data_IF_157651088666
#
_entry.id   IF_157651088666
#
_cell.length_a   1.000
_cell.length_b   1.000
_cell.length_c   1.000
_cell.angle_alpha   90.00
_cell.angle_beta   90.00
_cell.angle_gamma   90.00
#
_symmetry.space_group_name_H-M   'P 1'
#
loop_
_entity.id
_entity.type
_entity.pdbx_description
1 polymer ?
#
# COMPACT_ATOMS: atom_id res chain seq x y z
N UNK A 1 -64.36 22.62 -9.19
CA UNK A 1 -62.95 22.65 -8.71
C UNK A 1 -62.96 21.93 -8.06
N UNK A 2 -61.89 20.83 -8.43
CA UNK A 2 -61.21 19.37 -7.61
C UNK A 2 -60.13 20.03 -7.65
N UNK A 3 -59.13 19.55 -6.17
CA UNK A 3 -57.99 20.18 -5.52
C UNK A 3 -57.59 18.73 -6.17
N UNK A 4 -56.43 18.99 -7.01
CA UNK A 4 -55.39 17.02 -6.67
C UNK A 4 -54.69 17.76 -5.37
N UNK A 5 -54.52 16.82 -4.35
CA UNK A 5 -53.80 16.90 -3.48
C UNK A 5 -52.33 16.16 -3.90
N UNK A 6 -51.38 16.80 -3.92
CA UNK A 6 -49.76 16.27 -4.31
C UNK A 6 -49.35 16.10 -3.11
N UNK A 7 -49.15 14.27 -2.66
CA UNK A 7 -48.47 14.30 -1.54
C UNK A 7 -47.00 14.03 -1.89
N UNK A 8 -46.00 14.43 -1.43
CA UNK A 8 -44.67 14.25 -1.80
C UNK A 8 -44.13 12.95 -0.93
N UNK A 9 -44.06 11.84 -1.58
CA UNK A 9 -43.48 10.77 -0.90
C UNK A 9 -42.43 11.24 -0.97
N UNK A 10 -42.07 11.68 0.26
CA UNK A 10 -40.63 11.74 1.20
C UNK A 10 -39.98 10.28 1.08
N UNK A 11 -39.28 9.65 0.03
CA UNK A 11 -38.32 8.80 0.44
C UNK A 11 -37.24 8.77 1.65
N UNK A 12 -37.72 8.00 2.78
CA UNK A 12 -37.29 7.77 3.87
C UNK A 12 -36.12 7.22 3.30
N UNK A 13 -34.59 8.12 3.62
CA UNK A 13 -33.38 7.83 3.00
C UNK A 13 -33.18 5.86 3.80
N UNK A 14 -32.23 4.54 2.71
CA UNK A 14 -31.75 3.69 3.35
C UNK A 14 -31.21 3.87 4.63
N UNK A 15 -31.58 3.45 5.50
CA UNK A 15 -30.50 2.94 6.76
C UNK A 15 -29.71 2.46 6.80
N UNK A 16 -28.51 3.42 6.95
CA UNK A 16 -27.21 3.57 6.84
C UNK A 16 -26.81 2.14 7.25
N UNK A 17 -26.02 1.61 6.28
CA UNK A 17 -25.41 0.24 7.09
C UNK A 17 -24.29 0.29 7.89
N UNK A 18 -25.18 -1.17 8.81
CA UNK A 18 -24.33 -0.97 10.06
C UNK A 18 -23.15 -1.50 9.96
N UNK A 19 -22.36 -1.83 8.88
CA UNK A 19 -21.23 -2.68 8.52
C UNK A 19 -20.98 -2.19 7.14
N UNK A 20 -19.69 -2.27 6.70
CA UNK A 20 -18.71 -2.25 5.65
C UNK A 20 -17.46 -2.92 5.72
N UNK A 21 -17.16 -3.58 4.42
CA UNK A 21 -16.03 -4.35 3.86
C UNK A 21 -15.73 -3.50 2.91
N UNK A 22 -14.88 -3.29 2.82
CA UNK A 22 -13.28 -2.98 2.18
C UNK A 22 -12.18 -4.18 1.46
N UNK A 23 -12.03 -4.51 0.61
CA UNK A 23 -10.38 -5.21 -0.07
C UNK A 23 -9.50 -4.24 -0.35
N UNK A 24 -8.20 -3.84 -0.01
CA UNK A 24 -7.09 -3.43 -0.27
C UNK A 24 -5.99 -3.46 -0.42
N UNK A 25 -5.76 -3.86 -1.84
CA UNK A 25 -4.71 -4.57 -2.10
C UNK A 25 -3.18 -3.80 -1.82
N UNK A 26 -2.27 -4.85 -1.40
CA UNK A 26 -0.89 -4.48 -0.86
C UNK A 26 -0.19 -3.40 -1.66
N UNK A 27 1.20 -3.13 -1.46
CA UNK A 27 2.00 -2.27 -2.03
C UNK A 27 3.60 -2.02 -1.43
N UNK A 28 4.13 -1.78 -2.73
CA UNK A 28 5.51 -1.64 -2.51
C UNK A 28 5.94 -0.12 -2.88
N UNK A 29 6.40 0.13 -2.09
CA UNK A 29 7.23 1.54 -2.14
C UNK A 29 8.11 1.68 -2.36
N UNK A 30 8.57 3.09 -2.90
CA UNK A 30 10.02 3.33 -3.09
C UNK A 30 10.59 2.92 -4.49
N UNK A 31 10.39 2.02 -4.98
CA UNK A 31 10.67 0.87 -6.16
C UNK A 31 12.12 1.20 -6.76
N UNK A 32 13.43 1.52 -5.69
CA UNK A 32 14.33 1.47 -5.72
C UNK A 32 14.52 3.25 -5.56
N UNK A 33 14.84 4.05 -6.52
CA UNK A 33 14.89 5.02 -6.38
C UNK A 33 14.40 6.20 -5.78
N UNK A 34 12.87 6.12 -5.82
CA UNK A 34 11.76 6.69 -5.77
C UNK A 34 11.44 7.00 -4.61
N UNK A 35 12.47 6.88 -3.81
CA UNK A 35 12.28 7.10 -1.74
C UNK A 35 10.98 8.02 -1.43
N UNK A 36 9.63 8.02 -1.13
CA UNK A 36 9.26 8.71 -0.12
C UNK A 36 8.19 9.40 -1.26
N UNK A 37 8.45 9.00 -2.54
CA UNK A 37 7.49 9.32 -3.89
C UNK A 37 6.94 8.09 -5.14
N UNK A 38 7.43 6.92 -4.92
CA UNK A 38 6.82 6.13 -5.57
C UNK A 38 6.26 5.08 -5.16
N UNK A 39 5.21 4.69 -5.13
CA UNK A 39 4.48 3.44 -4.90
C UNK A 39 3.77 3.10 -6.28
N UNK A 40 3.96 1.41 -5.74
CA UNK A 40 3.06 0.27 -6.89
C UNK A 40 1.78 -0.63 -6.25
N UNK A 41 0.50 -0.80 -6.42
CA UNK A 41 -0.42 -1.56 -6.14
C UNK A 41 0.39 -2.72 -6.38
N UNK A 42 -0.03 -4.25 -5.85
CA UNK A 42 0.49 -5.50 -6.11
C UNK A 42 -0.72 -6.20 -5.44
N UNK A 43 -1.56 -7.15 -6.63
CA UNK A 43 -2.51 -8.55 -6.89
C UNK A 43 -2.01 -8.87 -5.13
N UNK A 44 -1.84 -8.43 -4.16
CA UNK A 44 -2.31 -8.94 -2.90
C UNK A 44 -3.55 -8.41 -2.24
N UNK A 45 -4.45 -9.30 -1.48
CA UNK A 45 -5.67 -8.18 -0.37
C UNK A 45 -5.73 -8.54 0.23
N UNK A 46 -5.99 -7.44 1.43
CA UNK A 46 -6.24 -7.74 2.72
C UNK A 46 -7.91 -7.33 2.83
N UNK A 47 -8.64 -7.81 3.41
CA UNK A 47 -9.83 -7.44 3.82
C UNK A 47 -10.26 -6.43 4.99
N UNK A 48 -10.69 -5.69 4.90
CA UNK A 48 -10.94 -4.42 6.68
C UNK A 48 -12.60 -4.47 6.51
N UNK A 49 -12.95 -4.42 7.49
CA UNK A 49 -14.28 -4.50 8.51
C UNK A 49 -14.76 -3.62 9.73
N UNK A 50 -15.26 -2.35 9.13
CA UNK A 50 -15.71 -1.43 10.38
C UNK A 50 -17.29 -1.92 10.05
N UNK A 51 -17.70 -2.22 11.74
CA UNK A 51 -19.09 -1.50 12.17
C UNK A 51 -19.64 -1.32 13.10
N UNK A 52 -20.26 -0.38 12.85
CA UNK A 52 -21.13 0.60 13.86
C UNK A 52 -22.13 -0.27 14.80
N UNK A 53 -21.44 0.02 16.54
CA UNK A 53 -22.25 -0.81 17.47
C UNK A 53 -22.46 0.14 18.56
N UNK A 54 -24.08 -0.05 18.93
CA UNK A 54 -24.23 1.05 20.25
C UNK A 54 -23.26 1.08 21.71
N UNK A 55 -22.43 0.11 22.05
CA UNK A 55 -21.30 0.34 22.59
C UNK A 55 -20.18 -0.17 22.36
N UNK A 56 -19.29 0.75 23.06
CA UNK A 56 -17.89 0.54 22.75
C UNK A 56 -17.47 -0.60 22.87
N UNK A 57 -16.75 -1.74 22.03
CA UNK A 57 -15.80 -2.85 22.15
C UNK A 57 -14.96 -2.72 22.82
N UNK A 58 -14.54 -3.48 24.26
CA UNK A 58 -12.94 -3.60 24.88
C UNK A 58 -12.04 -3.16 24.18
N UNK A 59 -11.30 -2.43 24.77
CA UNK A 59 -10.13 -1.59 23.87
C UNK A 59 -9.42 -2.60 23.32
N UNK A 60 -8.97 -2.15 21.98
CA UNK A 60 -7.84 -3.03 21.57
C UNK A 60 -6.28 -2.36 21.74
N UNK A 61 -5.71 -3.68 22.53
CA UNK A 61 -4.22 -3.28 22.62
C UNK A 61 -3.09 -2.80 21.65
N UNK A 62 -4.13 -2.04 20.89
CA UNK A 62 -2.91 -1.38 19.55
C UNK A 62 -3.22 -2.53 18.33
N UNK A 63 -1.92 -1.98 17.61
CA UNK A 63 -1.70 -3.15 16.31
C UNK A 63 -2.68 -2.66 15.51
N UNK A 64 -2.89 -3.60 14.30
CA UNK A 64 -3.58 -3.53 12.92
C UNK A 64 -4.80 -3.23 13.00
N UNK A 65 -5.77 -3.31 14.08
CA UNK A 65 -7.32 -2.84 14.79
C UNK A 65 -7.54 -1.53 14.77
N UNK A 66 -6.58 -1.41 16.13
CA UNK A 66 -6.09 0.17 16.14
C UNK A 66 -5.92 1.39 15.50
N UNK A 67 -5.40 1.02 14.59
CA UNK A 67 -4.95 1.71 13.08
C UNK A 67 -6.37 1.91 12.45
N UNK A 68 -6.88 0.77 11.90
CA UNK A 68 -8.25 0.76 11.82
C UNK A 68 -9.09 1.63 12.42
N UNK A 69 -9.59 1.28 13.66
CA UNK A 69 -10.47 1.87 14.38
C UNK A 69 -10.00 4.08 14.59
N UNK A 70 -8.62 4.42 14.49
CA UNK A 70 -8.12 5.36 14.43
C UNK A 70 -8.62 5.90 13.21
N UNK A 71 -8.31 4.88 11.82
CA UNK A 71 -8.62 5.65 10.72
C UNK A 71 -10.31 6.13 10.67
N UNK A 72 -11.49 4.89 10.95
CA UNK A 72 -12.10 5.33 10.38
C UNK A 72 -13.11 6.70 11.63
N UNK A 73 -12.32 6.78 12.85
CA UNK A 73 -12.75 7.81 13.66
C UNK A 73 -12.42 8.61 12.81
N UNK A 74 -10.95 9.34 12.32
CA UNK A 74 -10.74 10.41 11.34
C UNK A 74 -11.46 10.80 10.63
N UNK A 75 -12.57 9.60 9.85
CA UNK A 75 -12.94 9.90 8.58
C UNK A 75 -14.22 10.68 9.00
N UNK A 76 -14.88 10.15 10.24
CA UNK A 76 -16.23 10.99 10.69
C UNK A 76 -15.66 12.23 10.90
N UNK A 77 -14.66 12.46 11.81
CA UNK A 77 -13.92 13.66 12.35
C UNK A 77 -14.15 14.57 11.07
N UNK A 78 -13.57 14.32 9.78
CA UNK A 78 -12.87 15.10 8.26
C UNK A 78 -14.80 15.21 7.82
N UNK A 79 -15.50 14.37 7.99
CA UNK A 79 -16.87 14.42 7.61
C UNK A 79 -17.95 15.46 8.11
N UNK A 80 -17.31 15.67 9.21
CA UNK A 80 -18.08 16.43 10.43
C UNK A 80 -19.45 15.75 10.57
N UNK A 81 -19.12 14.49 11.00
CA UNK A 81 -20.13 13.67 11.34
C UNK A 81 -19.85 13.14 12.83
N UNK A 82 -21.35 12.31 13.36
CA UNK A 82 -21.00 12.37 14.83
C UNK A 82 -20.86 10.81 14.58
N UNK A 83 -19.25 10.32 15.41
CA UNK A 83 -18.55 8.80 15.35
C UNK A 83 -19.84 7.92 15.89
N UNK A 84 -20.24 6.87 15.95
CA UNK A 84 -21.14 5.88 16.34
C UNK A 84 -20.90 5.75 18.11
N UNK A 85 -21.39 5.33 19.05
CA UNK A 85 -20.53 4.98 20.76
C UNK A 85 -19.63 4.25 20.56
N UNK A 86 -19.62 3.00 19.42
CA UNK A 86 -18.54 1.89 19.18
C UNK A 86 -18.33 1.70 17.91
N UNK A 87 -16.92 1.60 17.79
CA UNK A 87 -16.61 0.82 16.13
C UNK A 87 -16.20 -0.68 16.49
N UNK A 88 -16.25 -1.84 16.11
CA UNK A 88 -15.56 -2.97 15.82
C UNK A 88 -14.85 -3.18 14.44
N UNK A 89 -13.81 -3.15 14.46
CA UNK A 89 -13.11 -3.39 13.61
C UNK A 89 -12.46 -4.84 13.90
N UNK A 90 -12.37 -4.96 11.95
CA UNK A 90 -11.90 -6.50 11.71
C UNK A 90 -10.87 -6.78 10.62
N UNK A 91 -9.74 -7.30 10.97
CA UNK A 91 -8.53 -7.42 9.92
C UNK A 91 -8.20 -8.70 8.90
N UNK A 92 -8.53 -9.43 7.98
CA UNK A 92 -8.00 -10.89 7.58
C UNK A 92 -7.29 -10.03 6.22
N UNK A 93 -5.84 -10.11 7.04
CA UNK A 93 -4.68 -9.96 6.24
C UNK A 93 -4.59 -10.77 4.96
N UNK A 94 -5.13 -12.14 4.69
CA UNK A 94 -4.83 -12.86 3.76
C UNK A 94 -2.92 -12.63 3.45
N UNK A 95 -2.86 -12.77 2.94
CA UNK A 95 -1.32 -13.14 2.06
C UNK A 95 -0.53 -11.69 2.41
N UNK A 96 -1.36 -11.06 2.92
CA UNK A 96 -0.13 -9.59 3.89
C UNK A 96 0.24 -9.57 4.59
N UNK A 97 1.60 -9.63 4.96
CA UNK A 97 2.26 -9.59 6.15
C UNK A 97 2.39 -8.44 6.69
N UNK A 98 2.27 -8.64 7.90
CA UNK A 98 2.51 -7.29 8.88
C UNK A 98 4.50 -6.86 8.64
N UNK A 99 5.19 -5.76 9.18
CA UNK A 99 6.11 -5.00 9.28
C UNK A 99 6.89 -6.16 8.11
N UNK A 100 7.25 -5.73 6.69
CA UNK A 100 7.47 -6.57 6.14
C UNK A 100 7.88 -5.85 4.30
N UNK A 101 7.22 -4.16 4.65
CA UNK A 101 7.22 -3.29 3.67
C UNK A 101 6.29 -3.95 2.46
N UNK A 102 5.31 -4.36 2.97
CA UNK A 102 4.08 -4.70 1.68
C UNK A 102 2.71 -3.79 1.85
N UNK A 103 3.10 -2.67 2.75
CA UNK A 103 2.36 -1.83 3.09
C UNK A 103 0.80 -1.93 3.92
N UNK A 104 0.78 -3.10 4.94
CA UNK A 104 -0.52 -3.48 5.53
C UNK A 104 -0.72 -2.15 6.52
N UNK A 105 -0.19 -1.81 7.26
CA UNK A 105 -0.45 -0.33 7.73
C UNK A 105 -1.20 0.56 6.93
N UNK A 106 -0.97 0.72 5.68
CA UNK A 106 -1.31 1.78 4.40
C UNK A 106 -2.50 0.86 3.79
N UNK A 107 -2.99 -0.16 4.10
CA UNK A 107 -3.96 -1.04 3.50
C UNK A 107 -5.16 -1.18 4.66
N UNK A 108 -4.47 -1.37 6.16
CA UNK A 108 -5.28 -0.84 7.15
C UNK A 108 -5.85 0.99 7.61
N UNK A 109 -5.32 1.61 7.04
CA UNK A 109 -5.77 2.76 7.16
C UNK A 109 -6.55 3.28 6.34
N UNK A 110 -6.34 2.74 4.95
CA UNK A 110 -7.01 3.47 3.98
C UNK A 110 -8.10 2.33 4.07
N UNK A 111 -8.33 1.17 4.20
CA UNK A 111 -9.52 0.68 4.73
C UNK A 111 -10.79 1.00 5.50
N UNK A 112 -9.97 1.76 7.01
CA UNK A 112 -10.78 1.98 8.09
C UNK A 112 -11.30 3.00 7.21
N UNK A 113 -10.84 4.20 6.81
CA UNK A 113 -11.16 5.10 5.87
C UNK A 113 -12.72 4.94 5.14
N UNK A 114 -12.04 4.14 4.18
CA UNK A 114 -12.93 3.71 3.01
C UNK A 114 -14.18 3.11 3.83
N UNK A 115 -14.31 2.44 5.12
CA UNK A 115 -15.18 1.59 5.54
C UNK A 115 -16.26 2.68 5.78
N UNK A 116 -15.75 3.49 7.17
CA UNK A 116 -16.10 4.17 7.51
C UNK A 116 -17.04 5.14 6.71
N UNK A 117 -15.94 5.99 5.17
CA UNK A 117 -16.84 6.45 4.24
C UNK A 117 -18.40 6.41 3.93
N UNK A 118 -18.01 4.40 3.39
CA UNK A 118 -19.21 3.54 3.22
C UNK A 118 -20.59 3.85 4.06
N UNK A 119 -20.23 3.52 5.07
CA UNK A 119 -21.00 3.83 6.50
C UNK A 119 -21.69 5.06 6.57
N UNK A 120 -21.05 6.36 6.03
CA UNK A 120 -21.39 7.46 6.11
C UNK A 120 -22.62 8.07 4.82
N UNK A 121 -22.47 7.14 3.58
CA UNK A 121 -22.87 6.77 2.77
C UNK A 121 -22.30 7.36 1.26
N UNK A 122 -20.74 7.67 1.57
CA UNK A 122 -19.44 8.09 0.69
C UNK A 122 -19.75 9.74 0.42
N UNK A 123 -19.47 10.57 1.33
CA UNK A 123 -19.89 11.48 1.59
C UNK A 123 -18.26 12.26 1.17
N UNK A 124 -17.17 11.68 1.41
CA UNK A 124 -16.09 11.83 1.00
C UNK A 124 -15.27 11.35 -0.68
N UNK A 125 -14.63 12.01 -0.83
CA UNK A 125 -13.99 11.53 -3.01
C UNK A 125 -12.92 10.46 -2.27
N UNK A 126 -12.72 9.90 -3.06
CA UNK A 126 -11.03 9.12 -2.73
C UNK A 126 -9.56 10.15 -3.08
N UNK A 127 -10.08 11.23 -3.24
CA UNK A 127 -8.79 12.82 -3.48
C UNK A 127 -8.95 13.19 -1.94
N UNK A 128 -10.18 13.57 -1.47
CA UNK A 128 -10.17 13.87 0.08
C UNK A 128 -9.61 12.70 0.58
N UNK A 129 -9.75 11.25 0.63
CA UNK A 129 -9.38 10.31 1.39
C UNK A 129 -8.06 10.39 1.36
N UNK A 130 -7.40 10.55 0.42
CA UNK A 130 -5.71 10.28 0.26
C UNK A 130 -5.09 11.30 1.62
N UNK A 131 -5.41 12.49 1.79
CA UNK A 131 -4.73 13.66 2.87
C UNK A 131 -4.58 12.90 3.90
N UNK A 132 -6.11 12.30 4.53
CA UNK A 132 -6.16 12.01 5.68
C UNK A 132 -5.53 10.64 5.93
N UNK A 133 -5.59 9.60 4.94
CA UNK A 133 -4.86 8.53 5.02
C UNK A 133 -3.46 8.32 5.01
N UNK A 134 -2.41 9.84 4.46
CA UNK A 134 -1.09 10.23 4.79
C UNK A 134 -0.92 10.79 5.53
N UNK A 135 -1.87 11.81 6.06
CA UNK A 135 -1.58 11.97 7.75
C UNK A 135 -1.41 10.73 8.75
N UNK A 136 -2.50 9.92 8.53
CA UNK A 136 -2.14 8.70 9.36
C UNK A 136 -0.73 8.24 9.31
N UNK A 137 -0.70 7.80 7.78
CA UNK A 137 0.58 6.66 7.54
C UNK A 137 2.10 7.90 8.00
N UNK A 138 2.19 8.93 8.12
CA UNK A 138 3.48 10.00 7.46
C UNK A 138 3.97 10.07 6.22
N UNK A 139 3.40 8.98 5.45
CA UNK A 139 3.98 9.15 4.00
C UNK A 139 2.68 8.85 3.21
N UNK A 140 3.07 8.99 1.64
CA UNK A 140 1.94 8.93 0.83
C UNK A 140 2.19 7.81 -0.30
N UNK A 141 3.44 7.38 -0.49
CA UNK A 141 3.93 6.19 -1.32
C UNK A 141 3.29 5.07 -1.21
N UNK A 142 3.03 4.53 0.18
CA UNK A 142 2.56 3.25 0.03
C UNK A 142 0.25 3.54 0.02
N UNK A 143 0.28 4.75 0.53
CA UNK A 143 -1.17 5.22 0.52
C UNK A 143 -1.92 5.36 -0.57
N UNK A 144 -1.22 6.28 -1.93
CA UNK A 144 -1.58 6.33 -2.69
C UNK A 144 -1.79 5.07 -3.47
N UNK A 145 -0.90 4.11 -3.74
CA UNK A 145 -1.28 2.69 -4.53
C UNK A 145 -2.48 2.18 -4.08
N UNK A 146 -2.45 2.02 -2.58
CA UNK A 146 -2.91 1.27 -2.15
C UNK A 146 -5.18 1.95 -1.74
N UNK A 147 -4.72 3.27 -2.56
CA UNK A 147 -6.37 3.73 -2.78
C UNK A 147 -6.83 4.04 -4.48
N UNK A 148 -5.85 4.01 -5.10
CA UNK A 148 -6.04 4.16 -6.49
C UNK A 148 -5.24 3.15 -7.40
N UNK A 149 -4.52 1.90 -6.94
CA UNK A 149 -4.09 1.15 -7.60
C UNK A 149 -3.05 1.91 -8.40
N UNK A 150 -2.66 0.92 -9.29
CA UNK A 150 -1.26 0.79 -9.98
C UNK A 150 -0.20 1.39 -9.57
N UNK A 151 0.56 2.06 -10.64
CA UNK A 151 1.87 2.83 -9.95
C UNK A 151 1.45 4.38 -9.77
N UNK A 152 2.12 4.69 -8.72
CA UNK A 152 1.63 6.00 -8.16
C UNK A 152 2.94 6.51 -7.92
N UNK A 153 2.83 8.35 -8.45
CA UNK A 153 4.06 9.05 -8.15
C UNK A 153 3.43 9.97 -7.22
N UNK A 154 3.79 10.08 -5.75
CA UNK A 154 3.09 11.18 -5.12
C UNK A 154 3.94 12.05 -4.52
N UNK A 155 3.82 13.59 -4.49
CA UNK A 155 4.46 14.65 -4.11
C UNK A 155 3.49 15.37 -3.09
N UNK A 156 4.54 16.30 -1.99
CA UNK A 156 3.75 17.23 -1.28
C UNK A 156 4.59 18.67 -1.80
N UNK A 157 3.28 19.69 -2.22
CA UNK A 157 3.33 21.41 -2.38
C UNK A 157 2.66 21.82 -1.99
N UNK A 158 3.23 22.60 -0.71
CA UNK A 158 2.81 23.24 0.16
C UNK A 158 1.38 23.01 0.90
N UNK A 159 1.60 21.43 1.45
CA UNK A 159 0.92 21.08 2.50
C UNK A 159 -0.07 20.13 1.80
N UNK A 160 0.33 19.97 0.36
CA UNK A 160 -1.09 19.49 -0.56
C UNK A 160 -0.62 18.31 -0.88
N UNK A 161 -1.38 17.06 -1.26
CA UNK A 161 -0.54 16.12 -2.28
C UNK A 161 -1.22 15.98 -2.66
N UNK A 162 -0.29 15.80 -4.56
CA UNK A 162 -0.26 15.71 -5.86
C UNK A 162 -0.08 14.38 -6.43
N UNK A 163 -0.79 14.11 -6.97
CA UNK A 163 -0.67 12.43 -6.96
C UNK A 163 -1.03 12.16 -8.55
N UNK A 164 -0.12 11.60 -9.34
CA UNK A 164 -0.81 11.14 -10.83
C UNK A 164 -0.21 9.40 -10.85
N UNK A 165 -1.02 8.64 -11.08
CA UNK A 165 -1.37 7.18 -11.36
C UNK A 165 -0.72 7.28 -12.70
N UNK A 166 0.42 5.99 -13.04
CA UNK A 166 0.57 5.47 -14.42
C UNK A 166 0.37 4.21 -14.31
N UNK A 167 -0.16 3.63 -15.41
CA UNK A 167 -0.21 2.04 -15.92
C UNK A 167 1.02 1.27 -15.78
N UNK A 168 1.17 0.12 -15.24
CA UNK A 168 2.57 -0.81 -15.50
C UNK A 168 2.38 -1.46 -16.44
N UNK A 169 3.16 -1.66 -17.43
CA UNK A 169 3.35 -2.41 -18.48
C UNK A 169 2.55 -3.85 -18.35
N UNK A 170 1.61 -4.21 -19.48
CA UNK A 170 0.71 -5.74 -19.42
C UNK A 170 1.91 -7.16 -19.28
N UNK A 171 1.44 -7.69 -18.66
CA UNK A 171 2.04 -9.00 -18.75
C UNK A 171 3.63 -9.11 -17.61
N UNK A 172 3.57 -7.77 -16.73
CA UNK A 172 4.85 -7.70 -15.97
C UNK A 172 4.00 -8.61 -14.63
N UNK A 173 4.93 -9.47 -14.03
CA UNK A 173 4.30 -10.21 -12.83
C UNK A 173 5.44 -9.82 -11.82
N UNK A 174 4.83 -10.06 -10.93
CA UNK A 174 5.89 -9.53 -9.30
C UNK A 174 6.28 -10.88 -8.60
N UNK A 175 7.62 -11.08 -8.19
CA UNK A 175 7.86 -12.42 -7.37
C UNK A 175 8.16 -11.52 -5.83
N UNK A 176 7.49 -11.76 -4.95
CA UNK A 176 7.68 -11.42 -3.64
C UNK A 176 8.58 -12.07 -2.86
N UNK A 177 10.47 -12.00 -2.22
CA UNK A 177 11.04 -12.73 -1.19
C UNK A 177 10.38 -12.12 0.17
N UNK A 178 10.11 -12.89 0.97
CA UNK A 178 9.32 -12.04 2.58
C UNK A 178 9.74 -12.94 3.81
N UNK A 179 11.11 -12.33 3.66
CA UNK A 179 11.75 -12.96 4.96
C UNK A 179 10.75 -12.94 6.08
N UNK A 180 11.47 -13.91 7.19
CA UNK A 180 10.25 -13.80 8.06
C UNK A 180 11.04 -12.96 9.29
N UNK A 181 12.28 -12.26 9.41
CA UNK A 181 12.23 -10.91 9.88
C UNK A 181 11.42 -9.94 9.88
N UNK A 182 11.33 -9.37 10.83
CA UNK A 182 10.40 -8.00 10.65
C UNK A 182 11.28 -6.91 10.66
N UNK A 183 10.76 -5.89 9.56
CA UNK A 183 12.20 -4.63 9.96
C UNK A 183 10.73 -3.74 10.09
N UNK A 184 10.45 -3.09 11.54
CA UNK A 184 9.78 -1.82 11.66
C UNK A 184 10.20 -0.56 10.58
N UNK A 185 8.99 0.01 10.15
CA UNK A 185 9.52 1.06 9.51
C UNK A 185 10.10 2.44 9.82
N UNK A 186 9.71 2.18 11.60
CA UNK A 186 10.33 3.54 11.90
C UNK A 186 12.13 3.50 12.71
N UNK A 187 12.48 2.14 12.51
CA UNK A 187 13.72 1.49 12.77
C UNK A 187 14.79 1.92 11.39
N UNK A 188 13.87 1.30 10.37
CA UNK A 188 14.44 1.17 9.40
C UNK A 188 14.92 2.50 8.45
N UNK A 189 13.50 3.88 9.05
CA UNK A 189 13.70 5.48 8.62
C UNK A 189 14.86 6.05 9.26
N UNK A 190 15.58 5.16 10.60
CA UNK A 190 16.48 5.97 11.39
C UNK A 190 17.92 6.05 10.71
N UNK A 191 17.96 4.56 10.27
CA UNK A 191 19.14 4.76 9.60
C UNK A 191 19.60 5.03 8.36
N UNK A 192 18.83 6.15 8.04
CA UNK A 192 19.22 6.97 6.70
C UNK A 192 20.01 7.73 7.31
N UNK A 193 20.86 8.69 6.13
CA UNK A 193 21.63 9.11 6.26
C UNK A 193 20.93 10.56 6.09
N UNK A 194 21.03 11.85 7.02
CA UNK A 194 20.59 13.19 7.23
C UNK A 194 21.30 13.66 6.29
N UNK A 195 22.25 13.75 5.26
CA UNK A 195 22.90 14.04 4.24
C UNK A 195 22.97 13.59 2.85
N UNK A 196 22.75 13.68 2.00
CA UNK A 196 22.91 12.90 0.92
C UNK A 196 24.37 13.93 0.12
N UNK A 197 25.06 12.88 -0.83
CA UNK A 197 26.26 13.69 -1.47
C UNK A 197 25.60 13.87 -2.70
N UNK A 198 25.60 15.22 -3.87
CA UNK A 198 25.23 15.74 -4.88
C UNK A 198 25.32 14.77 -5.61
N UNK A 199 26.43 13.39 -6.13
CA UNK A 199 26.94 12.16 -6.66
C UNK A 199 25.29 11.27 -6.39
N UNK A 200 25.01 11.26 -5.20
CA UNK A 200 24.30 10.11 -4.98
C UNK A 200 22.70 10.75 -5.40
N UNK A 201 22.77 11.83 -5.03
CA UNK A 201 21.57 12.95 -5.62
C UNK A 201 21.00 12.62 -6.47
N UNK A 202 22.12 12.82 -7.96
CA UNK A 202 22.10 12.85 -9.15
C UNK A 202 21.61 11.60 -9.44
N UNK A 203 22.39 10.73 -9.23
CA UNK A 203 22.10 9.27 -9.12
C UNK A 203 20.79 9.11 -8.87
N UNK A 204 20.38 9.56 -7.64
CA UNK A 204 18.63 8.87 -7.72
C UNK A 204 17.63 9.75 -8.35
N UNK A 205 18.04 10.97 -8.54
CA UNK A 205 17.06 11.46 -9.63
C UNK A 205 16.88 11.38 -10.97
N UNK A 206 17.96 10.60 -11.84
CA UNK A 206 18.36 10.08 -12.98
C UNK A 206 17.47 9.07 -12.89
N UNK A 207 17.57 8.22 -12.03
CA UNK A 207 16.76 6.63 -12.01
C UNK A 207 15.69 6.72 -11.34
N UNK A 208 15.11 7.79 -10.67
CA UNK A 208 13.88 7.57 -10.69
C UNK A 208 13.23 7.93 -12.21
N UNK A 209 13.53 9.26 -12.73
CA UNK A 209 12.80 9.59 -14.06
C UNK A 209 13.32 8.70 -14.77
N UNK A 210 14.08 8.09 -15.10
CA UNK A 210 14.37 6.68 -16.43
C UNK A 210 13.34 5.67 -15.48
N UNK A 211 12.82 5.52 -15.06
CA UNK A 211 12.36 4.41 -14.16
C UNK A 211 10.94 4.54 -14.94
N UNK A 212 10.48 5.94 -14.56
CA UNK A 212 8.80 6.56 -14.95
C UNK A 212 8.87 6.36 -16.61
N UNK A 213 10.21 6.94 -17.31
CA UNK A 213 10.28 6.92 -18.65
C UNK A 213 10.26 5.34 -19.20
N UNK A 214 11.07 4.67 -18.46
CA UNK A 214 11.31 3.06 -19.14
C UNK A 214 9.61 2.71 -18.79
N UNK A 215 9.14 2.35 -17.69
CA UNK A 215 7.62 1.98 -17.56
C UNK A 215 6.69 2.46 -18.67
N UNK A 216 6.41 3.64 -19.09
CA UNK A 216 5.56 4.63 -20.20
C UNK A 216 6.10 4.36 -20.85
N UNK A 217 7.11 4.06 -21.40
CA UNK A 217 7.48 3.67 -23.21
C UNK A 217 7.69 1.93 -23.45
N UNK A 218 7.15 0.84 -22.01
CA UNK A 218 7.04 -0.10 -22.07
C UNK A 218 8.87 -0.84 -22.58
N UNK A 219 10.29 0.15 -21.91
CA UNK A 219 11.31 0.24 -22.20
C UNK A 219 12.18 -0.61 -20.72
N UNK A 220 11.26 -2.14 -20.43
CA UNK A 220 11.83 -3.30 -19.80
C UNK A 220 13.10 -3.46 -19.69
N UNK A 221 13.90 -3.39 -20.49
CA UNK A 221 15.70 -3.49 -20.35
C UNK A 221 16.17 -2.28 -20.06
N UNK A 222 15.50 -1.63 -19.22
CA UNK A 222 15.97 -0.53 -18.58
C UNK A 222 15.85 -0.68 -17.25
N UNK A 223 14.76 -1.47 -16.79
CA UNK A 223 14.40 -1.39 -15.60
C UNK A 223 15.29 -2.10 -14.21
N UNK A 224 16.69 -2.48 -14.59
CA UNK A 224 17.65 -2.91 -13.89
C UNK A 224 18.70 -1.87 -13.22
N UNK A 225 18.73 -0.66 -14.69
CA UNK A 225 19.16 0.54 -13.93
C UNK A 225 18.73 1.30 -13.51
N UNK A 226 17.61 1.56 -13.95
CA UNK A 226 16.63 2.73 -13.64
C UNK A 226 16.22 2.07 -11.81
N UNK A 227 16.09 0.83 -11.23
CA UNK A 227 16.00 0.69 -10.04
C UNK A 227 16.74 0.75 -9.01
N UNK A 228 18.26 1.33 -9.40
CA UNK A 228 18.92 0.88 -8.20
C UNK A 228 19.03 2.48 -7.66
N UNK A 229 19.30 2.03 -6.50
CA UNK A 229 19.15 3.52 -5.25
C UNK A 229 20.79 3.37 -4.73
N UNK A 230 20.72 4.62 -4.17
CA UNK A 230 21.81 4.99 -3.39
C UNK A 230 21.35 5.67 -2.18
N UNK A 231 20.32 5.94 -1.89
CA UNK A 231 19.17 6.51 -0.66
C UNK A 231 19.01 6.02 0.17
N UNK A 232 18.33 4.62 0.43
CA UNK A 232 18.26 4.04 0.97
C UNK A 232 18.17 2.53 1.31
N UNK A 233 18.55 1.93 0.40
CA UNK A 233 18.66 0.29 0.25
C UNK A 233 20.40 0.27 0.98
N UNK A 234 21.74 1.17 0.58
CA UNK A 234 22.96 0.85 1.24
C UNK A 234 22.35 0.70 2.88
N UNK A 235 21.75 1.99 3.05
CA UNK A 235 21.64 1.98 4.76
C UNK A 235 20.90 0.92 5.16
N UNK A 236 19.80 0.09 4.52
CA UNK A 236 18.71 -0.53 5.53
C UNK A 236 19.41 -1.62 4.64
N UNK A 237 20.25 -2.46 4.14
CA UNK A 237 21.18 -3.47 3.90
C UNK A 237 21.54 -3.73 5.26
N UNK A 238 22.01 -2.98 5.71
CA UNK A 238 23.12 -2.62 7.72
C UNK A 238 21.75 -4.23 8.01
N UNK A 239 20.50 -3.97 8.10
CA UNK A 239 19.74 -4.48 9.00
C UNK A 239 19.23 -5.84 8.31
N UNK A 240 19.75 -6.01 6.84
CA UNK A 240 19.44 -7.11 5.84
C UNK A 240 20.64 -7.46 4.93
N UNK A 241 21.64 -8.20 5.78
CA UNK A 241 22.79 -7.73 4.88
C UNK A 241 22.91 -9.11 4.16
N UNK A 242 21.75 -9.95 3.56
CA UNK A 242 22.44 -10.86 2.61
C UNK A 242 21.04 -10.41 1.48
N UNK A 243 20.50 -8.97 1.22
CA UNK A 243 19.57 -8.47 0.73
C UNK A 243 20.35 -7.95 -0.68
N UNK A 244 21.68 -7.67 -0.59
CA UNK A 244 22.38 -7.51 -2.14
C UNK A 244 22.38 -8.81 -2.50
N UNK A 245 23.06 -9.85 -1.93
CA UNK A 245 23.13 -11.06 -2.58
C UNK A 245 21.65 -11.48 -3.41
N UNK A 246 20.82 -11.66 -3.01
CA UNK A 246 19.41 -11.56 -3.20
C UNK A 246 18.82 -10.91 -4.13
N UNK A 247 19.35 -9.86 -4.42
CA UNK A 247 18.92 -8.76 -5.20
C UNK A 247 19.68 -9.16 -6.69
N UNK A 248 21.14 -9.47 -6.48
CA UNK A 248 22.06 -10.35 -7.60
C UNK A 248 21.14 -11.33 -7.68
N UNK A 249 20.98 -12.57 -6.97
CA UNK A 249 20.75 -13.91 -7.61
C UNK A 249 18.78 -13.62 -8.34
N UNK A 250 18.58 -12.83 -8.12
CA UNK A 250 17.13 -12.30 -8.60
C UNK A 250 17.02 -12.07 -10.43
N UNK A 251 18.38 -11.18 -10.15
CA UNK A 251 18.30 -10.39 -11.67
C UNK A 251 19.88 -11.44 -12.62
N UNK A 252 20.32 -12.47 -11.92
CA UNK A 252 21.11 -13.22 -12.64
C UNK A 252 20.48 -14.60 -12.88
N UNK A 253 18.87 -14.50 -12.48
CA UNK A 253 18.14 -15.43 -12.56
C UNK A 253 16.86 -15.38 -13.62
N UNK A 254 17.26 -13.81 -14.40
CA UNK A 254 16.35 -13.24 -15.42
C UNK A 254 15.51 -12.48 -14.99
N UNK A 255 15.29 -11.68 -13.37
CA UNK A 255 14.64 -10.71 -13.47
C UNK A 255 15.06 -9.70 -13.93
N UNK A 256 13.86 -8.67 -14.52
CA UNK A 256 14.32 -7.42 -14.77
C UNK A 256 14.71 -6.33 -14.00
N UNK A 257 14.21 -6.37 -13.10
CA UNK A 257 15.18 -5.51 -12.07
C UNK A 257 14.26 -6.05 -10.81
N UNK A 258 15.05 -5.88 -9.28
CA UNK A 258 15.00 -6.25 -7.96
C UNK A 258 15.02 -5.27 -7.16
N UNK A 259 14.66 -4.97 -6.22
CA UNK A 259 14.50 -4.11 -5.24
C UNK A 259 14.01 -4.38 -3.58
N UNK A 260 14.43 -3.52 -2.74
CA UNK A 260 14.07 -4.03 -1.27
C UNK A 260 12.57 -2.83 -1.41
N UNK A 261 11.39 -3.64 -1.04
CA UNK A 261 10.15 -3.35 -1.29
C UNK A 261 10.04 -2.28 -0.05
N UNK A 262 9.46 -1.26 -0.28
CA UNK A 262 8.84 -0.24 1.20
C UNK A 262 10.43 -0.15 1.99
N UNK A 263 10.01 -0.12 3.07
CA UNK A 263 11.22 -0.26 4.66
C UNK A 263 11.93 -1.64 4.63
N UNK A 264 11.40 -2.54 3.82
CA UNK A 264 11.70 -3.68 4.15
C UNK A 264 10.88 -4.60 5.23
N UNK A 265 11.60 -5.64 5.47
CA UNK A 265 12.30 -7.12 4.78
C UNK A 265 12.27 -7.32 3.38
N UNK A 266 10.55 -7.58 2.69
CA UNK A 266 10.63 -7.99 1.44
C UNK A 266 11.43 -7.36 0.62
N UNK A 267 11.77 -8.36 -0.29
CA UNK A 267 12.43 -7.97 -1.91
C UNK A 267 11.48 -7.87 -2.41
N UNK A 268 11.13 -7.59 -3.56
CA UNK A 268 10.19 -7.61 -5.10
C UNK A 268 11.24 -7.00 -6.40
N UNK A 269 11.08 -8.36 -7.12
CA UNK A 269 11.42 -8.84 -8.22
C UNK A 269 10.39 -8.56 -9.17
N UNK A 270 10.50 -7.80 -10.42
CA UNK A 270 9.88 -7.72 -11.27
C UNK A 270 9.91 -8.70 -12.58
N UNK A 271 9.45 -9.51 -13.18
CA UNK A 271 9.90 -10.38 -14.19
C UNK A 271 8.90 -10.43 -15.46
N UNK A 272 8.75 -11.22 -16.49
CA UNK A 272 8.38 -11.36 -17.67
C UNK A 272 8.11 -12.50 -18.47
N UNK A 273 7.99 -13.46 -17.35
CA UNK A 273 8.74 -15.44 -17.40
C UNK A 273 9.82 -15.40 -16.60
N UNK A 274 9.82 -16.81 -16.21
CA UNK A 274 10.60 -17.43 -15.66
C UNK A 274 10.83 -17.36 -14.03
N UNK A 275 9.41 -16.79 -13.64
CA UNK A 275 9.22 -16.27 -12.01
C UNK A 275 9.52 -17.37 -11.01
N UNK A 276 9.59 -19.29 -11.16
CA UNK A 276 9.56 -19.67 -9.90
C UNK A 276 10.84 -20.33 -9.93
N UNK A 277 11.49 -19.63 -11.26
CA UNK A 277 12.97 -19.72 -11.11
C UNK A 277 14.44 -18.81 -10.10
N UNK A 278 13.69 -17.27 -10.54
CA UNK A 278 13.35 -16.19 -9.94
C UNK A 278 13.05 -16.46 -8.53
N UNK A 279 12.08 -16.94 -7.75
CA UNK A 279 11.81 -17.20 -6.84
C UNK A 279 12.42 -18.04 -6.00
N UNK A 280 13.21 -19.01 -6.61
CA UNK A 280 14.05 -20.90 -6.06
C UNK A 280 15.56 -19.75 -5.89
N UNK A 281 15.94 -18.67 -6.94
CA UNK A 281 17.34 -17.91 -6.66
C UNK A 281 17.25 -17.58 -5.39
N UNK A 282 16.40 -16.28 -5.34
CA UNK A 282 15.96 -16.15 -4.23
C UNK A 282 16.21 -16.47 -2.71
N UNK A 283 15.07 -17.43 -2.61
CA UNK A 283 14.98 -18.23 -1.50
C UNK A 283 16.41 -18.79 -1.30
N UNK A 284 17.73 -18.91 -1.89
CA UNK A 284 18.85 -20.25 -1.84
C UNK A 284 19.51 -18.72 -1.65
N UNK A 285 19.78 -17.66 -2.01
CA UNK A 285 20.25 -16.34 -1.26
C UNK A 285 19.78 -15.99 -0.26
N UNK A 286 19.04 -16.20 0.02
CA UNK A 286 18.23 -15.75 1.46
C UNK A 286 18.96 -16.22 3.01
N UNK A 287 18.34 -18.04 2.49
CA UNK A 287 19.10 -19.20 3.26
C UNK A 287 20.58 -19.05 3.42
N UNK A 288 21.23 -18.93 2.18
CA UNK A 288 22.84 -18.94 1.97
C UNK A 288 23.15 -17.56 2.81
N UNK A 289 22.69 -16.54 3.46
CA UNK A 289 22.27 -15.55 4.51
C UNK A 289 22.04 -15.75 5.64
N UNK A 290 21.49 -17.15 5.74
CA UNK A 290 20.97 -17.25 6.90
C UNK A 290 19.89 -17.16 7.43
N UNK A 291 18.96 -16.41 6.54
CA UNK A 291 17.61 -15.96 6.59
C UNK A 291 16.39 -17.03 5.79
N UNK A 292 15.85 -17.78 6.78
CA UNK A 292 14.64 -18.32 6.71
C UNK A 292 13.71 -17.38 5.48
N UNK A 293 13.25 -17.62 4.60
CA UNK A 293 12.08 -16.62 3.62
C UNK A 293 11.01 -17.31 2.22
N UNK A 294 9.63 -16.40 2.48
CA UNK A 294 9.20 -17.67 1.62
C UNK A 294 8.98 -16.77 0.49
N UNK A 295 8.46 -17.16 -0.48
CA UNK A 295 8.51 -16.60 -1.63
C UNK A 295 6.99 -16.66 -2.17
N UNK A 296 6.51 -15.73 -3.06
CA UNK A 296 4.80 -15.43 -3.43
C UNK A 296 4.81 -14.67 -5.01
N UNK A 297 3.98 -15.51 -5.81
CA UNK A 297 4.54 -14.86 -7.17
C UNK A 297 2.89 -14.20 -7.47
N UNK A 298 3.33 -12.82 -7.88
CA UNK A 298 1.46 -11.97 -8.07
C UNK A 298 1.96 -11.53 -9.43
N UNK A 299 1.26 -10.09 -9.57
CA UNK A 299 1.32 -9.14 -10.18
C UNK A 299 1.13 -7.63 -9.88
N UNK A 300 1.78 -6.58 -10.40
CA UNK A 300 0.65 -5.21 -10.12
C UNK A 300 -0.33 -4.94 -10.47
N UNK A 301 -1.33 -4.70 -9.13
CA UNK A 301 -2.65 -4.55 -9.40
C UNK A 301 -2.77 -3.07 -9.91
N UNK A 302 -3.64 -2.83 -11.24
CA UNK A 302 -4.24 -1.81 -11.74
C UNK A 302 -5.02 -1.60 -10.67
N UNK A 303 -6.13 -1.77 -9.38
CA UNK A 303 -7.00 -1.77 -8.80
C UNK A 303 -6.76 -1.02 -7.70
N UNK A 304 -7.17 0.00 -6.68
CA UNK A 304 -6.86 0.05 -5.54
C UNK A 304 -8.23 -0.47 -4.61
N UNK A 305 -8.12 0.35 -3.61
CA UNK A 305 -9.23 -0.19 -2.74
C UNK A 305 -10.39 -0.12 -2.95
N UNK A 306 -11.56 -1.19 -2.54
CA UNK A 306 -12.85 -1.43 -3.20
C UNK A 306 -13.70 -1.62 -2.22
N UNK A 307 -15.01 -1.20 -2.03
CA UNK A 307 -15.49 -1.37 -0.96
C UNK A 307 -16.93 -2.58 -1.51
N UNK A 308 -16.43 -3.68 -0.24
CA UNK A 308 -17.06 -5.02 -1.33
C UNK A 308 -18.98 -4.84 -0.75
N UNK A 309 -19.88 -4.63 -1.43
CA UNK A 309 -21.05 -4.89 -1.34
C UNK A 309 -21.53 -5.36 -0.03
N UNK A 310 -21.82 -4.48 0.90
CA UNK A 310 -22.33 -4.78 2.67
C UNK A 310 -23.36 -5.68 2.56
N UNK A 311 -23.45 -7.14 2.75
CA UNK A 311 -24.99 -7.74 3.46
C UNK A 311 -25.43 -6.85 4.29
N UNK A 312 -26.38 -6.73 3.57
CA UNK A 312 -27.60 -5.75 4.68
C UNK A 312 -27.87 -6.80 5.89
N UNK A 313 -27.90 -6.90 7.05
CA UNK A 313 -28.22 -7.77 7.92
C UNK A 313 -29.70 -8.58 7.47
N UNK A 314 -29.57 -9.44 6.75
CA UNK A 314 -30.83 -10.08 6.17
C UNK A 314 -31.11 -11.27 7.21
N UNK A 315 -31.99 -11.21 8.37
CA UNK A 315 -32.91 -12.43 8.51
C UNK A 315 -31.93 -13.56 9.83
#
# INVERSE_FOLDING_TARGET
MVQSGYSPHTRTPPLPSQRAKVRVPATSANLGPGFDCLGMAVDLWAEVTVEARPEAPPPTDGGIQAMIEKAALALYEAAGATAPAGLATAWAGGQVPLARGLGASACARVGGLMAANALLGAPLSAEDILPLAARLEGHADNVAPALFGGLQVVVEEQGRLVHLGTTVPAGLNAVLLIPEMALPTDESRRLLPRELSREDAVHNIGRAALLMAALGHGRLDLLDVATRDRLHQPARGRLFPPMESILKAAREAGALCAYLSGGGSAILALTKGGEEEVAQAMRKAAQAGGFEASSLITAPSEHGAQVVAGQAAGD
#
